data_IF_300038091482
#
_entry.id   IF_300038091482
#
_cell.length_a   1.000
_cell.length_b   1.000
_cell.length_c   1.000
_cell.angle_alpha   90.00
_cell.angle_beta   90.00
_cell.angle_gamma   90.00
#
_symmetry.space_group_name_H-M   'P 1'
#
loop_
_entity.id
_entity.type
_entity.pdbx_description
1 polymer ?
#
# COMPACT_ATOMS: atom_id res chain seq x y z
N UNK A 1 7.19 7.28 9.65
CA UNK A 1 6.34 8.20 9.06
C UNK A 1 6.73 8.22 7.16
N UNK A 2 5.69 8.50 5.77
CA UNK A 2 6.03 8.21 4.90
C UNK A 2 7.05 9.22 4.44
N UNK A 3 8.20 9.54 4.39
CA UNK A 3 9.15 10.42 4.73
C UNK A 3 10.27 9.83 3.53
N UNK A 4 10.86 10.17 2.85
CA UNK A 4 12.26 9.88 1.51
C UNK A 4 13.21 9.55 2.34
N UNK A 5 13.64 11.10 2.85
CA UNK A 5 14.74 11.04 3.80
C UNK A 5 14.77 10.00 4.28
N UNK A 6 13.94 9.83 5.74
CA UNK A 6 13.92 8.89 6.15
C UNK A 6 13.81 7.41 6.17
N UNK A 7 13.11 7.23 4.84
CA UNK A 7 13.60 5.51 4.06
C UNK A 7 14.80 5.31 3.78
N UNK A 8 15.12 6.62 3.08
CA UNK A 8 16.94 6.16 2.83
C UNK A 8 17.47 6.02 4.04
N UNK A 9 17.59 6.95 4.28
CA UNK A 9 18.45 6.32 6.25
C UNK A 9 18.74 5.54 6.40
N UNK A 10 17.42 5.17 6.48
CA UNK A 10 16.73 3.53 6.64
C UNK A 10 17.27 2.30 6.46
N UNK A 11 17.32 2.14 4.95
CA UNK A 11 17.94 1.65 4.07
C UNK A 11 19.38 1.25 4.33
N UNK A 12 19.63 2.63 4.28
CA UNK A 12 21.38 2.36 4.29
C UNK A 12 21.63 2.38 5.60
N UNK A 13 21.14 1.99 6.82
CA UNK A 13 21.20 1.79 7.74
C UNK A 13 20.85 0.17 8.04
N UNK A 14 20.18 -0.74 7.60
CA UNK A 14 19.81 -2.10 7.52
C UNK A 14 18.69 -1.78 8.42
N UNK A 15 18.08 -0.48 8.85
CA UNK A 15 17.34 -0.84 9.93
C UNK A 15 15.92 -1.33 10.01
N UNK A 16 15.43 -1.73 9.03
CA UNK A 16 14.31 -2.58 8.96
C UNK A 16 13.90 -3.40 7.35
N UNK A 17 12.68 -3.75 7.02
CA UNK A 17 13.07 -4.56 5.92
C UNK A 17 11.45 -4.36 4.62
N UNK A 18 10.32 -3.06 5.46
CA UNK A 18 9.42 -2.36 5.39
C UNK A 18 9.16 -1.39 5.95
N UNK A 19 8.20 -0.44 5.00
CA UNK A 19 7.85 0.61 5.20
C UNK A 19 5.98 0.52 5.16
N UNK A 20 5.59 1.62 6.29
CA UNK A 20 4.06 1.33 6.34
C UNK A 20 3.90 3.02 5.28
N UNK A 21 2.99 2.85 4.61
CA UNK A 21 2.60 3.81 3.35
C UNK A 21 1.10 4.96 3.87
N UNK A 22 1.43 6.06 4.39
CA UNK A 22 0.24 6.85 4.83
C UNK A 22 0.70 7.96 3.68
N UNK A 23 -0.63 8.09 2.73
CA UNK A 23 -0.63 9.51 2.08
C UNK A 23 -0.72 10.62 2.54
N UNK A 24 -1.54 10.49 3.48
CA UNK A 24 -1.40 12.18 4.28
C UNK A 24 0.11 12.29 5.17
N UNK A 25 0.83 11.66 5.13
CA UNK A 25 1.87 12.00 5.69
C UNK A 25 2.44 12.76 4.77
N UNK A 26 3.05 12.40 3.53
CA UNK A 26 3.80 12.88 2.50
C UNK A 26 3.52 14.40 1.89
N UNK A 27 1.72 14.01 1.44
CA UNK A 27 1.01 15.15 0.78
C UNK A 27 0.50 14.91 -0.31
N UNK A 28 1.02 14.27 -1.22
CA UNK A 28 0.93 13.76 -2.88
C UNK A 28 0.85 12.63 -2.65
N UNK A 29 0.08 12.38 -4.37
CA UNK A 29 0.06 10.79 -4.98
C UNK A 29 1.55 10.84 -5.67
N UNK A 30 1.81 11.77 -6.26
CA UNK A 30 3.37 11.38 -6.51
C UNK A 30 4.35 11.46 -5.36
N UNK A 31 4.48 11.83 -4.85
CA UNK A 31 5.58 11.61 -3.39
C UNK A 31 5.52 10.65 -3.04
N UNK A 32 3.93 10.00 -3.03
CA UNK A 32 3.62 8.54 -2.52
C UNK A 32 3.95 7.51 -3.49
N UNK A 33 4.11 7.64 -4.46
CA UNK A 33 4.40 6.45 -5.16
C UNK A 33 5.94 6.44 -5.49
N UNK A 34 6.71 7.83 -5.39
CA UNK A 34 8.21 7.73 -5.42
C UNK A 34 8.47 6.98 -4.37
N UNK A 35 7.66 7.28 -2.90
CA UNK A 35 8.02 6.34 -1.60
C UNK A 35 7.83 4.85 -1.76
N UNK A 36 6.96 4.68 -2.50
CA UNK A 36 6.21 2.87 -2.51
C UNK A 36 8.04 2.30 -3.54
N UNK A 37 7.76 3.36 -4.83
CA UNK A 37 9.30 2.66 -5.50
C UNK A 37 10.75 2.81 -4.80
N UNK A 38 11.27 3.55 -3.97
CA UNK A 38 12.19 3.78 -3.38
C UNK A 38 12.09 2.55 -2.55
N UNK A 39 11.08 2.22 -1.65
CA UNK A 39 11.36 1.09 -0.72
C UNK A 39 11.40 -0.46 -1.91
N UNK A 40 10.60 -0.39 -2.56
CA UNK A 40 10.79 -2.24 -3.61
C UNK A 40 11.90 -2.23 -4.20
N UNK A 41 12.81 -0.67 -5.00
CA UNK A 41 13.94 -0.92 -5.07
C UNK A 41 15.33 -1.58 -4.10
N UNK A 42 15.00 -0.92 -2.79
CA UNK A 42 15.36 -0.94 -2.05
C UNK A 42 15.09 -2.97 -1.39
N UNK A 43 14.68 -3.75 -2.16
CA UNK A 43 13.83 -5.00 -1.51
C UNK A 43 13.23 -4.89 -0.13
N UNK A 44 12.40 -3.42 0.02
CA UNK A 44 12.09 -3.46 1.31
C UNK A 44 10.15 -3.34 0.81
N UNK A 45 9.68 -4.08 1.44
CA UNK A 45 7.86 -4.31 1.52
C UNK A 45 6.93 -2.83 1.58
N UNK A 46 6.54 -2.65 0.76
CA UNK A 46 5.58 -0.96 1.04
C UNK A 46 4.08 -1.39 1.82
N UNK A 47 3.84 -1.18 2.72
CA UNK A 47 2.63 -1.24 3.14
C UNK A 47 1.78 0.07 2.90
N UNK A 48 0.60 -0.28 2.48
CA UNK A 48 -0.28 0.86 1.55
C UNK A 48 -1.40 0.73 3.44
N UNK A 49 -1.21 2.06 4.12
CA UNK A 49 -2.21 2.02 5.38
C UNK A 49 -3.71 2.96 5.28
N UNK A 50 -4.56 2.55 6.20
CA UNK A 50 -5.58 4.07 6.41
C UNK A 50 -4.87 4.70 7.42
N UNK A 51 -5.68 5.55 8.21
CA UNK A 51 -5.26 6.12 9.29
C UNK A 51 -6.54 6.15 10.71
N UNK A 52 -6.25 6.53 11.43
CA UNK A 52 -7.48 6.07 12.78
C UNK A 52 -8.51 6.83 12.39
N UNK A 53 -8.31 8.05 12.14
CA UNK A 53 -9.79 9.00 11.78
C UNK A 53 -9.79 8.53 9.71
N UNK A 54 -11.13 7.68 9.57
CA UNK A 54 -11.10 7.57 7.95
C UNK A 54 -12.12 8.16 7.34
N UNK A 55 -12.13 8.18 5.50
CA UNK A 55 -13.28 7.77 5.36
C UNK A 55 -14.31 7.28 4.87
N UNK A 56 -15.33 7.03 4.15
CA UNK A 56 -15.68 6.28 3.03
C UNK A 56 -14.67 6.78 1.41
N UNK A 57 -13.39 7.12 1.43
CA UNK A 57 -13.09 7.41 0.27
C UNK A 57 -12.15 5.95 0.10
N UNK A 58 -11.68 5.08 -0.93
CA UNK A 58 -11.64 3.58 -1.33
C UNK A 58 -9.90 3.75 -1.53
N UNK A 59 -9.36 5.18 -2.02
CA UNK A 59 -8.00 5.15 -3.20
C UNK A 59 -6.85 4.39 -2.65
N UNK A 60 -6.63 3.85 -1.24
CA UNK A 60 -5.53 3.16 -0.61
C UNK A 60 -5.62 1.28 -0.95
N UNK A 61 -6.80 1.33 -1.63
CA UNK A 61 -6.90 -0.01 -2.09
C UNK A 61 -6.44 -0.13 -3.93
N UNK A 62 -6.89 0.84 -4.44
CA UNK A 62 -6.98 0.87 -5.68
C UNK A 62 -4.87 1.05 -5.61
N UNK A 63 -4.34 2.04 -4.58
CA UNK A 63 -2.93 2.20 -4.79
C UNK A 63 -2.02 0.73 -4.46
N UNK A 64 -2.81 0.15 -3.57
CA UNK A 64 -2.09 -0.95 -3.28
C UNK A 64 -2.14 -1.94 -4.06
N UNK A 65 -3.13 -1.87 -4.89
CA UNK A 65 -3.15 -2.58 -6.30
C UNK A 65 -2.11 -2.53 -7.22
N UNK A 66 -2.56 -0.99 -7.81
CA UNK A 66 -1.65 -0.22 -8.89
C UNK A 66 -0.08 -0.75 -8.64
N UNK A 67 0.14 0.01 -7.59
CA UNK A 67 1.72 -0.30 -7.17
C UNK A 67 2.44 -1.68 -7.00
N UNK A 68 1.26 -2.93 -6.91
CA UNK A 68 1.68 -4.41 -6.60
C UNK A 68 2.26 -4.30 -4.71
N UNK A 69 1.77 -3.57 -4.09
CA UNK A 69 2.62 -3.75 -2.53
C UNK A 69 1.95 -4.91 -2.40
N UNK A 70 1.09 -5.79 -2.45
CA UNK A 70 1.22 -6.77 -1.45
C UNK A 70 0.23 -7.19 -0.36
N UNK A 71 0.42 -5.86 0.07
CA UNK A 71 -0.50 -5.89 1.62
C UNK A 71 -1.26 -4.46 1.74
N UNK A 72 -1.90 -4.59 2.74
CA UNK A 72 -2.95 -3.35 2.34
C UNK A 72 -3.01 -3.48 4.31
N UNK A 73 -3.06 -2.51 4.77
CA UNK A 73 -3.80 -2.18 6.53
C UNK A 73 -4.78 -1.26 6.60
N UNK A 74 -6.04 -1.84 6.36
CA UNK A 74 -7.12 -0.90 6.04
C UNK A 74 -8.02 -1.16 7.36
N UNK A 75 -7.69 -2.04 8.31
CA UNK A 75 -8.50 -1.92 9.86
C UNK A 75 -9.69 -3.16 9.89
N UNK A 76 -10.03 -2.92 11.37
CA UNK A 76 -10.74 -4.35 11.65
C UNK A 76 -11.74 -4.27 10.07
N UNK A 77 -12.88 -6.15 10.34
CA UNK A 77 -14.00 -6.46 9.90
C UNK A 77 -15.32 -5.48 10.03
N UNK A 78 -15.09 -4.25 10.54
CA UNK A 78 -16.15 -3.60 11.22
C UNK A 78 -15.64 -2.14 10.91
N UNK A 79 -16.94 -1.12 11.04
CA UNK A 79 -17.22 0.05 10.25
C UNK A 79 -17.06 0.26 8.83
N UNK A 80 -17.88 1.19 8.49
CA UNK A 80 -18.40 0.97 7.00
C UNK A 80 -16.42 2.01 5.95
N UNK A 81 -16.32 2.90 7.20
CA UNK A 81 -14.96 3.64 6.82
C UNK A 81 -13.50 2.41 6.29
N UNK A 82 -14.04 0.83 6.83
CA UNK A 82 -12.80 0.26 7.23
C UNK A 82 -13.23 -0.71 5.66
N UNK A 83 -14.60 -1.20 5.73
CA UNK A 83 -15.22 -1.86 5.13
C UNK A 83 -15.07 -1.22 3.52
N UNK A 84 -15.13 -0.20 3.09
CA UNK A 84 -15.28 0.59 1.78
C UNK A 84 -14.21 -0.35 1.42
N UNK A 85 -12.96 -0.10 1.74
CA UNK A 85 -11.95 -0.45 1.19
C UNK A 85 -11.50 -1.69 0.48
N UNK A 86 -11.81 -2.75 1.89
CA UNK A 86 -12.32 -3.95 1.30
C UNK A 86 -12.92 -4.51 0.46
N UNK A 87 -14.04 -3.75 0.21
CA UNK A 87 -15.27 -3.83 -0.61
C UNK A 87 -14.63 -3.39 -2.49
N UNK A 88 -14.14 -2.20 -1.99
CA UNK A 88 -13.15 -1.93 -3.10
C UNK A 88 -12.11 -2.58 -3.85
N UNK A 89 -11.57 -3.62 -2.95
CA UNK A 89 -10.44 -4.69 -3.29
C UNK A 89 -11.16 -5.47 -4.15
N UNK A 90 -12.50 -6.22 -3.26
CA UNK A 90 -13.23 -7.37 -3.92
C UNK A 90 -13.49 -6.63 -5.57
N UNK A 91 -13.94 -5.55 -6.22
CA UNK A 91 -14.59 -4.89 -7.03
C UNK A 91 -13.21 -5.06 -7.90
N UNK A 92 -12.08 -4.47 -7.44
CA UNK A 92 -10.79 -4.85 -8.27
C UNK A 92 -10.64 -6.09 -8.79
N UNK A 93 -10.68 -7.21 -8.00
CA UNK A 93 -10.28 -8.81 -8.13
C UNK A 93 -11.24 -8.48 -8.95
N UNK A 94 -12.74 -8.60 -9.32
CA UNK A 94 -14.03 -9.01 -9.63
C UNK A 94 -13.63 -8.21 -11.16
N UNK A 95 -12.87 -7.53 -11.47
CA UNK A 95 -12.60 -6.53 -12.65
C UNK A 95 -11.15 -6.77 -13.64
N UNK A 96 -10.52 -7.34 -12.47
CA UNK A 96 -8.76 -8.30 -13.17
C UNK A 96 -9.68 -9.75 -13.64
N UNK A 97 -10.07 -9.77 -13.47
CA UNK A 97 -10.80 -11.42 -13.66
C UNK A 97 -9.81 -12.57 -13.15
N UNK A 98 -9.06 -13.34 -14.38
CA UNK A 98 -8.44 -13.97 -14.35
C UNK A 98 -7.04 -13.44 -14.58
N UNK A 99 -6.50 -12.22 -14.90
CA UNK A 99 -5.53 -11.19 -14.52
C UNK A 99 -5.49 -10.86 -12.72
N UNK A 100 -6.35 -11.04 -12.19
CA UNK A 100 -5.86 -10.56 -10.87
C UNK A 100 -5.11 -11.89 -10.00
N UNK A 101 -3.90 -11.28 -9.40
CA UNK A 101 -3.04 -12.26 -8.45
C UNK A 101 -3.19 -11.64 -7.25
N UNK A 102 -3.47 -13.17 -5.84
CA UNK A 102 -3.48 -12.59 -4.71
C UNK A 102 -2.09 -12.79 -4.34
N UNK A 103 -1.70 -11.82 -3.43
CA UNK A 103 -0.53 -11.94 -2.56
C UNK A 103 0.29 -12.50 -1.66
N UNK A 104 0.97 -13.20 -1.13
CA UNK A 104 2.55 -12.40 -1.88
C UNK A 104 3.83 -13.83 -2.03
N UNK A 105 3.22 -13.78 -3.46
CA UNK A 105 4.80 -14.69 -3.87
C UNK A 105 5.38 -13.96 -5.34
N UNK A 106 6.51 -14.42 -4.71
CA UNK A 106 7.48 -14.04 -5.78
C UNK A 106 7.47 -15.35 -6.96
N UNK A 107 6.98 -14.78 -7.92
CA UNK A 107 7.04 -15.36 -9.45
C UNK A 107 5.66 -15.53 -9.71
N UNK A 108 4.53 -15.43 -9.76
CA UNK A 108 3.43 -15.84 -10.46
C UNK A 108 2.53 -14.78 -11.33
N UNK A 109 2.66 -14.08 -10.91
CA UNK A 109 1.79 -12.36 -11.84
C UNK A 109 3.00 -12.11 -12.33
N UNK A 110 3.19 -12.13 -13.58
CA UNK A 110 4.25 -11.54 -14.36
C UNK A 110 3.27 -11.04 -15.88
#
# INVERSE_FOLDING_TARGET
>A
VTNQERLRLGIQKGAANAILIKMNQIGTLTETLDAVEMAHRAGYRAVVSHRSGETEDTLIADLAVATNCGQIKAGSLSRTDRLAKYNQLIRIEEQLGKSGCYGPWRGACK
#
